data_IF_710003128186
#
_entry.id   IF_710003128186
#
_cell.length_a   1.000
_cell.length_b   1.000
_cell.length_c   1.000
_cell.angle_alpha   90.00
_cell.angle_beta   90.00
_cell.angle_gamma   90.00
#
_symmetry.space_group_name_H-M   'P 1'
#
loop_
_entity.id
_entity.type
_entity.pdbx_description
1 polymer ?
#
# COMPACT_ATOMS: atom_id res chain seq x y z
N UNK A 1 -7.80 5.27 -1.92
CA UNK A 1 -8.30 5.02 -0.83
C UNK A 1 -9.20 6.19 -0.26
N UNK A 2 -9.33 7.07 -0.80
CA UNK A 2 -10.64 8.04 0.14
C UNK A 2 -11.81 8.03 -0.68
N UNK A 3 -11.98 7.58 -2.16
CA UNK A 3 -13.09 6.99 -2.82
C UNK A 3 -13.86 6.14 -2.19
N UNK A 4 -13.13 5.14 -1.55
CA UNK A 4 -14.04 3.66 -0.90
C UNK A 4 -15.02 4.38 0.43
N UNK A 5 -14.72 5.35 1.18
CA UNK A 5 -15.68 6.00 1.93
C UNK A 5 -16.93 6.43 1.29
N UNK A 6 -17.06 7.44 -0.26
CA UNK A 6 -18.03 7.48 -0.59
C UNK A 6 -18.18 7.10 -2.02
N UNK A 7 -18.24 5.77 -2.04
CA UNK A 7 -18.51 5.12 -3.24
C UNK A 7 -20.17 4.15 -2.94
N UNK A 8 -20.57 4.18 -3.57
CA UNK A 8 -22.59 3.73 -3.43
C UNK A 8 -21.98 2.16 -3.11
N UNK A 9 -20.96 1.61 -3.33
CA UNK A 9 -20.95 0.20 -3.07
C UNK A 9 -20.98 0.08 -1.31
N UNK A 10 -22.18 -0.72 -1.81
CA UNK A 10 -23.21 -2.18 -0.22
C UNK A 10 -21.78 -2.49 0.49
N UNK A 11 -20.87 -2.86 -0.06
CA UNK A 11 -19.79 -3.89 0.60
C UNK A 11 -18.71 -2.98 1.29
N UNK A 12 -18.33 -2.94 2.75
CA UNK A 12 -17.08 -2.17 3.13
C UNK A 12 -15.95 -2.75 2.85
N UNK A 13 -15.17 -2.65 2.07
CA UNK A 13 -13.55 -3.20 1.79
C UNK A 13 -12.47 -2.65 2.36
N UNK A 14 -12.90 -2.12 3.97
CA UNK A 14 -12.10 -1.70 4.92
C UNK A 14 -12.73 -2.10 6.52
N UNK A 15 -12.29 -2.16 7.54
CA UNK A 15 -12.65 -2.67 8.96
C UNK A 15 -11.90 -1.60 9.84
N UNK A 16 -12.60 -1.28 10.62
CA UNK A 16 -11.87 -0.10 11.64
C UNK A 16 -12.01 -0.84 13.11
N UNK A 17 -10.92 -0.94 13.92
CA UNK A 17 -10.84 -1.43 14.37
C UNK A 17 -10.64 -0.09 16.46
N UNK A 18 -11.72 0.25 17.16
CA UNK A 18 -11.83 1.48 17.70
C UNK A 18 -11.86 1.08 19.33
N UNK A 19 -11.62 1.69 20.70
CA UNK A 19 -11.96 1.36 21.51
C UNK A 19 -10.12 0.71 22.39
N UNK A 20 -10.97 0.01 22.86
CA UNK A 20 -10.06 -1.01 23.78
C UNK A 20 -9.40 -2.19 22.55
N UNK A 21 -9.73 -2.17 20.95
CA UNK A 21 -9.42 -3.39 20.27
C UNK A 21 -8.34 -2.49 19.36
N UNK A 22 -8.17 -0.98 19.33
CA UNK A 22 -7.13 -0.04 18.42
C UNK A 22 -5.88 -0.88 19.28
N UNK A 23 -4.86 -0.88 17.96
CA UNK A 23 -3.54 -1.59 18.17
C UNK A 23 -2.71 -0.68 18.95
N UNK A 24 -2.94 0.82 19.17
CA UNK A 24 -1.95 1.27 19.94
C UNK A 24 -2.48 1.36 21.20
N UNK A 25 -3.30 0.07 21.95
CA UNK A 25 -3.62 -0.30 23.30
C UNK A 25 -2.73 -1.59 23.49
N UNK A 26 -1.86 -1.19 23.63
CA UNK A 26 -0.93 -2.49 23.48
C UNK A 26 -1.00 -3.79 24.27
N UNK A 27 -2.16 -3.29 26.09
CA UNK A 27 -2.41 -4.51 26.66
C UNK A 27 -3.76 -5.13 26.56
N UNK A 28 -4.74 -4.38 25.27
CA UNK A 28 -5.67 -5.14 25.10
C UNK A 28 -5.79 -5.17 23.73
N UNK A 29 -5.28 -4.72 22.64
CA UNK A 29 -4.98 -5.33 21.04
C UNK A 29 -4.81 -6.41 21.08
N UNK A 30 -5.65 -7.05 20.28
CA UNK A 30 -5.13 -8.65 19.74
C UNK A 30 -4.75 -8.66 18.21
N UNK A 31 -3.45 -8.13 18.12
CA UNK A 31 -3.33 -7.74 16.27
C UNK A 31 -3.60 -8.72 15.48
N UNK A 32 -2.71 -10.16 16.04
CA UNK A 32 -2.46 -11.47 15.64
C UNK A 32 -3.69 -11.52 15.02
N UNK A 33 -4.57 -11.84 16.11
CA UNK A 33 -5.54 -12.51 16.23
C UNK A 33 -6.99 -11.70 15.16
N UNK A 34 -6.84 -10.07 14.56
CA UNK A 34 -7.32 -9.21 13.76
C UNK A 34 -6.65 -9.65 12.40
N UNK A 35 -5.64 -10.30 12.31
CA UNK A 35 -5.05 -10.29 10.70
C UNK A 35 -5.76 -12.02 10.31
N UNK A 36 -5.62 -12.86 11.63
CA UNK A 36 -5.74 -14.13 10.94
C UNK A 36 -7.48 -13.89 10.66
N UNK A 37 -8.66 -13.08 11.71
CA UNK A 37 -9.69 -13.28 11.40
C UNK A 37 -10.18 -12.36 10.37
N UNK A 38 -10.04 -11.48 9.65
CA UNK A 38 -9.93 -10.45 8.89
C UNK A 38 -9.39 -11.84 7.47
N UNK A 39 -8.29 -12.13 7.73
CA UNK A 39 -7.78 -13.30 6.73
C UNK A 39 -8.97 -14.69 6.27
N UNK A 40 -9.64 -15.07 7.13
CA UNK A 40 -10.88 -15.59 7.38
C UNK A 40 -12.30 -15.33 7.01
N UNK A 41 -12.08 -14.06 7.33
CA UNK A 41 -13.90 -13.47 7.24
C UNK A 41 -13.60 -12.50 5.46
N UNK A 42 -12.95 -12.39 5.16
CA UNK A 42 -12.65 -12.36 3.50
C UNK A 42 -12.95 -13.61 2.71
N UNK A 43 -12.05 -14.71 2.80
CA UNK A 43 -12.09 -16.32 2.09
C UNK A 43 -13.79 -16.60 2.48
N UNK A 44 -14.58 -16.55 3.57
CA UNK A 44 -15.60 -16.84 3.83
C UNK A 44 -16.50 -15.69 2.62
N UNK A 45 -16.12 -14.42 2.31
CA UNK A 45 -17.42 -13.38 1.52
C UNK A 45 -16.78 -13.36 0.15
N UNK A 46 -15.97 -14.09 -0.05
CA UNK A 46 -15.05 -14.00 -1.41
C UNK A 46 -14.33 -15.21 -2.18
N UNK A 47 -14.39 -16.45 -1.50
CA UNK A 47 -13.36 -17.44 -1.75
C UNK A 47 -11.82 -17.08 -2.13
N UNK A 48 -11.79 -15.87 -1.55
CA UNK A 48 -9.90 -15.53 -2.09
C UNK A 48 -9.85 -15.55 -0.75
N UNK A 49 -7.90 -16.00 -0.85
CA UNK A 49 -7.41 -16.14 0.92
C UNK A 49 -6.72 -14.07 0.63
N UNK A 50 -6.77 -13.85 1.80
CA UNK A 50 -5.79 -12.69 2.00
C UNK A 50 -4.35 -13.36 2.37
N UNK A 51 -3.32 -12.85 1.75
CA UNK A 51 -2.07 -13.62 1.70
C UNK A 51 -0.68 -12.29 2.71
N UNK A 52 -1.41 -11.01 1.59
CA UNK A 52 -0.16 -10.46 1.77
C UNK A 52 -0.66 -9.54 2.69
N UNK A 53 0.15 -8.67 3.61
CA UNK A 53 -0.47 -7.56 4.66
C UNK A 53 0.17 -6.45 5.15
N UNK A 54 0.21 -5.54 3.87
CA UNK A 54 1.28 -4.02 4.01
C UNK A 54 0.70 -2.88 5.57
N UNK A 55 2.13 -2.69 5.97
CA UNK A 55 1.94 -1.79 6.83
C UNK A 55 3.24 -0.99 6.89
N UNK A 56 3.19 0.14 7.54
CA UNK A 56 4.46 1.02 7.35
C UNK A 56 4.91 0.39 9.40
N UNK A 57 6.27 1.04 9.52
CA UNK A 57 6.99 0.38 10.12
C UNK A 57 6.96 0.95 11.82
N UNK A 58 5.77 1.71 12.13
CA UNK A 58 4.93 2.49 13.35
C UNK A 58 4.20 1.76 13.75
N UNK A 59 3.20 1.07 12.89
CA UNK A 59 1.98 -0.16 12.82
C UNK A 59 2.68 -1.17 13.26
N UNK A 60 3.54 -1.68 12.39
CA UNK A 60 4.16 -3.05 12.98
C UNK A 60 5.04 -2.82 14.43
N UNK A 61 5.15 -1.69 14.58
CA UNK A 61 5.48 -2.12 16.14
C UNK A 61 4.60 -2.31 16.98
N UNK A 62 3.46 -1.44 16.70
CA UNK A 62 2.57 -1.62 17.49
C UNK A 62 1.87 -3.28 17.51
N UNK A 63 2.12 -3.91 16.65
CA UNK A 63 2.04 -5.23 16.82
C UNK A 63 2.35 -5.88 17.20
N UNK A 64 3.95 -5.69 17.44
CA UNK A 64 5.14 -6.53 18.40
C UNK A 64 4.97 -6.27 19.42
N UNK A 65 4.68 -5.01 20.20
CA UNK A 65 4.54 -4.26 21.59
C UNK A 65 3.17 -4.98 22.21
N UNK A 66 2.44 -5.26 21.58
CA UNK A 66 1.40 -5.74 21.36
C UNK A 66 1.13 -6.91 22.88
N UNK A 67 0.75 -6.97 24.12
CA UNK A 67 0.75 -8.20 25.05
C UNK A 67 0.78 -9.38 24.47
N UNK A 68 -0.84 -9.31 23.73
CA UNK A 68 -1.31 -10.62 22.93
C UNK A 68 -0.39 -11.22 22.35
N UNK A 69 0.13 -10.31 21.28
CA UNK A 69 1.15 -10.88 20.65
C UNK A 69 2.30 -11.32 21.05
N UNK A 70 2.80 -10.94 22.15
CA UNK A 70 3.87 -11.59 22.87
C UNK A 70 3.60 -13.15 23.62
N UNK A 71 2.04 -13.43 23.99
CA UNK A 71 1.75 -14.20 24.79
C UNK A 71 1.57 -15.49 24.02
N UNK A 72 1.13 -15.49 22.78
CA UNK A 72 0.89 -16.32 21.05
C UNK A 72 2.30 -16.65 20.99
N UNK A 73 3.07 -15.79 20.84
CA UNK A 73 4.72 -15.95 20.12
C UNK A 73 5.32 -16.49 20.95
N UNK A 74 5.39 -15.99 22.19
CA UNK A 74 6.56 -17.01 23.18
C UNK A 74 5.65 -17.91 24.14
N UNK A 75 4.77 -18.42 23.72
CA UNK A 75 3.46 -18.96 25.01
C UNK A 75 3.35 -18.45 26.07
N UNK A 76 2.22 -18.74 26.62
CA UNK A 76 1.87 -17.60 27.90
C UNK A 76 2.00 -18.18 29.26
N UNK A 77 2.93 -19.08 29.63
CA UNK A 77 4.45 -19.55 30.36
C UNK A 77 6.04 -19.01 30.66
N UNK A 78 6.17 -18.71 29.04
CA UNK A 78 7.58 -18.02 28.68
C UNK A 78 7.33 -16.31 28.70
N UNK A 79 6.12 -15.59 29.11
CA UNK A 79 5.78 -14.32 29.18
C UNK A 79 5.78 -13.91 30.50
N UNK A 80 7.15 -13.28 30.94
CA UNK A 80 6.89 -12.67 32.24
C UNK A 80 7.16 -11.05 31.99
N UNK A 81 6.38 -10.65 31.04
CA UNK A 81 6.59 -9.28 30.80
C UNK A 81 8.31 -8.46 30.28
N UNK A 82 8.17 -7.86 29.43
CA UNK A 82 9.01 -6.71 29.59
C UNK A 82 10.12 -7.23 28.74
N UNK A 83 9.81 -8.37 27.99
CA UNK A 83 10.77 -9.21 26.77
C UNK A 83 10.05 -8.62 25.57
N UNK A 84 10.70 -7.89 24.58
CA UNK A 84 10.89 -7.82 23.49
C UNK A 84 10.59 -8.64 22.33
N UNK A 85 9.81 -8.76 21.56
CA UNK A 85 9.54 -9.64 20.78
C UNK A 85 10.66 -9.41 19.19
N UNK A 86 11.38 -10.38 19.36
CA UNK A 86 12.32 -10.04 17.61
C UNK A 86 10.97 -10.25 16.13
N UNK A 87 11.36 -9.59 15.70
CA UNK A 87 10.31 -9.27 14.16
C UNK A 87 10.38 -10.73 13.44
N UNK A 88 11.46 -11.20 13.47
CA UNK A 88 11.42 -12.48 12.98
C UNK A 88 10.66 -13.63 13.12
N UNK A 89 10.22 -13.46 14.72
CA UNK A 89 9.33 -14.65 15.35
C UNK A 89 8.02 -14.71 14.61
N UNK A 90 7.83 -13.36 14.98
CA UNK A 90 6.20 -12.69 14.44
C UNK A 90 5.87 -12.99 13.14
N UNK A 91 7.04 -13.16 12.31
CA UNK A 91 6.95 -12.96 10.89
C UNK A 91 6.69 -14.87 10.59
N UNK A 92 7.45 -15.36 11.51
CA UNK A 92 7.56 -17.36 11.30
C UNK A 92 6.14 -17.50 11.53
N UNK A 93 5.69 -16.96 12.94
CA UNK A 93 4.46 -17.59 13.50
C UNK A 93 2.96 -17.30 12.68
N UNK A 94 2.92 -15.68 11.64
CA UNK A 94 2.24 -15.34 10.84
C UNK A 94 2.48 -15.79 9.22
N UNK A 95 3.64 -16.55 8.95
CA UNK A 95 3.59 -17.23 7.95
C UNK A 95 3.10 -19.14 8.53
N UNK A 96 3.00 -19.43 9.49
CA UNK A 96 2.19 -20.79 9.63
C UNK A 96 1.11 -20.67 9.33
N UNK A 97 0.71 -19.73 9.26
CA UNK A 97 -0.73 -18.99 9.07
C UNK A 97 -0.73 -18.81 7.05
N UNK A 98 -0.22 -18.79 6.72
CA UNK A 98 -0.29 -18.00 5.48
C UNK A 98 -0.27 -16.64 4.80
N UNK A 99 0.38 -16.17 5.93
CA UNK A 99 0.07 -14.51 6.27
C UNK A 99 1.84 -14.16 5.42
N UNK A 100 1.87 -13.36 4.77
CA UNK A 100 2.85 -12.31 4.58
C UNK A 100 2.69 -10.57 5.16
N UNK A 101 3.91 -10.32 5.67
CA UNK A 101 4.06 -9.35 6.30
C UNK A 101 5.30 -8.29 5.09
N UNK A 102 4.48 -7.36 4.74
CA UNK A 102 5.42 -6.02 4.02
C UNK A 102 5.66 -4.83 4.99
N UNK A 103 6.63 -4.36 5.46
CA UNK A 103 6.92 -3.55 5.75
C UNK A 103 7.01 -2.07 4.71
N UNK A 104 6.34 -1.01 4.77
CA UNK A 104 6.92 -0.29 3.56
C UNK A 104 6.56 1.37 4.08
N UNK A 105 8.00 1.77 4.28
CA UNK A 105 8.18 3.14 4.96
C UNK A 105 8.90 3.98 4.04
N UNK A 106 7.97 4.08 2.54
CA UNK A 106 8.82 4.56 1.56
C UNK A 106 7.52 6.05 1.95
N UNK A 107 7.95 7.49 1.27
CA UNK A 107 8.11 8.85 2.01
C UNK A 107 7.30 9.42 0.85
N UNK A 108 6.62 10.50 0.42
CA UNK A 108 5.94 11.68 -0.36
C UNK A 108 5.89 12.64 0.75
N UNK A 109 6.26 14.12 -0.44
CA UNK A 109 5.97 15.01 0.14
C UNK A 109 4.23 15.78 -0.43
N UNK A 110 3.42 15.91 0.73
CA UNK A 110 1.76 16.48 0.44
C UNK A 110 2.50 17.78 -0.21
N UNK A 111 1.26 18.56 -1.01
CA UNK A 111 1.00 19.75 -1.49
C UNK A 111 0.90 21.13 -0.31
N UNK A 112 1.18 20.49 0.69
CA UNK A 112 1.81 21.78 2.31
C UNK A 112 3.12 21.41 2.07
N UNK A 113 3.77 20.48 1.69
CA UNK A 113 5.37 20.20 2.18
C UNK A 113 5.88 19.58 3.57
N UNK A 114 4.27 18.98 3.61
CA UNK A 114 4.71 17.84 4.61
C UNK A 114 5.25 16.15 4.31
N UNK A 115 6.38 15.57 5.13
CA UNK A 115 6.08 14.23 4.55
C UNK A 115 5.25 13.50 5.97
N UNK A 116 4.58 12.89 4.29
CA UNK A 116 3.96 11.67 4.40
C UNK A 116 4.39 10.36 4.38
N UNK A 117 3.64 9.24 4.86
CA UNK A 117 3.82 7.82 4.50
C UNK A 117 3.30 7.50 3.60
N UNK A 118 3.50 6.57 2.54
CA UNK A 118 2.19 6.25 1.83
C UNK A 118 1.37 5.24 2.47
N UNK A 119 1.72 4.31 3.10
CA UNK A 119 0.45 3.97 3.91
C UNK A 119 0.95 4.51 5.52
N UNK A 120 -0.28 5.65 5.37
CA UNK A 120 -0.04 6.33 6.94
C UNK A 120 -0.22 5.30 7.80
N UNK A 121 0.16 5.65 9.04
CA UNK A 121 -0.07 4.84 10.55
C UNK A 121 -1.31 4.54 10.98
N UNK A 122 -1.40 3.20 11.27
CA UNK A 122 -2.52 2.83 11.81
C UNK A 122 -3.76 1.81 10.76
N UNK A 123 -2.74 2.13 9.22
CA UNK A 123 -3.52 1.54 8.59
C UNK A 123 -2.67 -0.09 8.16
N UNK A 124 -3.62 -0.54 7.83
CA UNK A 124 -2.90 -2.08 7.14
C UNK A 124 -3.88 -2.60 5.74
N UNK A 125 -3.21 -2.79 5.02
CA UNK A 125 -3.46 -2.76 3.60
C UNK A 125 -3.49 -4.37 3.47
N UNK A 126 -4.65 -5.06 3.16
CA UNK A 126 -4.47 -6.67 3.00
C UNK A 126 -4.61 -6.68 1.07
N UNK A 127 -3.75 -7.48 0.86
CA UNK A 127 -3.97 -7.88 -0.73
C UNK A 127 -3.99 -9.90 -0.83
N UNK A 128 -4.79 -10.04 -1.68
CA UNK A 128 -5.27 -11.75 -1.86
C UNK A 128 -4.49 -12.03 -2.93
N UNK A 129 -3.20 -13.44 -2.72
CA UNK A 129 -2.54 -13.68 -3.65
C UNK A 129 -3.06 -14.57 -4.93
N UNK A 130 -2.88 -14.21 -6.74
CA UNK A 130 -3.19 -14.73 -7.36
C UNK A 130 -4.68 -14.04 -8.15
N UNK A 131 -4.76 -12.91 -7.42
CA UNK A 131 -6.22 -11.86 -8.31
C UNK A 131 -5.38 -10.76 -8.35
N UNK A 132 -5.45 -10.46 -9.86
CA UNK A 132 -5.30 -9.13 -10.94
C UNK A 132 -6.22 -7.99 -10.05
N UNK A 133 -5.45 -7.37 -9.33
CA UNK A 133 -6.04 -6.07 -8.71
C UNK A 133 -6.42 -5.29 -9.86
N UNK A 134 -5.45 -4.77 -11.03
CA UNK A 134 -5.89 -3.83 -11.63
C UNK A 134 -4.67 -3.58 -12.70
N UNK A 135 -4.85 -2.67 -13.96
CA UNK A 135 -3.91 -2.96 -14.92
C UNK A 135 -3.41 -1.07 -14.59
N UNK A 136 -2.49 -0.87 -15.70
CA UNK A 136 -1.78 -0.05 -15.98
C UNK A 136 -1.69 0.97 -17.07
N UNK A 137 -3.02 1.68 -17.71
CA UNK A 137 -3.28 1.99 -19.42
C UNK A 137 -2.33 3.14 -19.43
N UNK A 138 -1.15 2.82 -20.54
CA UNK A 138 -0.63 4.31 -21.53
C UNK A 138 -1.82 4.65 -21.66
N UNK A 139 -1.77 6.12 -22.36
CA UNK A 139 -2.79 6.95 -23.26
C UNK A 139 -1.54 7.47 -24.01
N UNK A 140 -1.82 8.42 -25.42
CA UNK A 140 -0.94 9.09 -25.87
C UNK A 140 -0.90 10.62 -25.13
N UNK A 141 0.57 10.63 -25.19
CA UNK A 141 0.88 12.17 -24.75
C UNK A 141 0.18 13.10 -25.81
N UNK A 142 -0.35 14.63 -25.17
CA UNK A 142 -0.43 15.42 -26.04
C UNK A 142 0.68 15.86 -27.49
N UNK A 143 1.98 15.74 -26.99
CA UNK A 143 3.05 15.92 -28.12
C UNK A 143 3.01 14.56 -28.98
N UNK A 144 2.49 13.32 -29.11
CA UNK A 144 2.31 12.52 -29.34
C UNK A 144 0.92 12.62 -30.37
N UNK A 145 0.16 13.03 -30.18
CA UNK A 145 -1.22 13.42 -31.13
C UNK A 145 -0.43 15.05 -31.85
N UNK A 146 0.16 15.48 -31.43
CA UNK A 146 0.25 16.84 -32.25
C UNK A 146 1.24 16.64 -33.50
N UNK A 147 2.01 15.45 -33.51
CA UNK A 147 2.57 15.03 -34.89
C UNK A 147 3.44 15.77 -35.97
N UNK A 148 3.62 17.38 -35.34
CA UNK A 148 4.08 18.58 -36.07
C UNK A 148 4.80 19.57 -35.16
N UNK A 149 5.59 18.85 -34.24
CA UNK A 149 6.77 19.77 -34.01
C UNK A 149 7.24 20.58 -34.68
N UNK A 150 7.60 21.29 -35.36
CA UNK A 150 8.38 22.18 -36.12
C UNK A 150 9.79 22.63 -35.58
N UNK A 151 9.92 22.46 -34.77
CA UNK A 151 11.40 22.78 -34.34
C UNK A 151 12.05 22.03 -32.89
N UNK A 152 11.35 21.05 -33.02
CA UNK A 152 12.73 20.09 -32.29
C UNK A 152 12.64 18.46 -32.46
N UNK A 153 13.14 17.97 -31.34
CA UNK A 153 12.71 16.31 -31.54
C UNK A 153 12.10 15.64 -30.58
N UNK A 154 11.44 15.46 -31.26
CA UNK A 154 10.36 14.31 -30.44
C UNK A 154 10.78 12.86 -30.14
N UNK A 155 11.42 12.25 -29.13
CA UNK A 155 11.16 10.67 -28.98
C UNK A 155 10.48 10.07 -28.01
N UNK A 156 10.14 8.92 -28.82
CA UNK A 156 8.99 7.76 -28.05
C UNK A 156 10.15 7.12 -26.78
N UNK A 157 9.92 6.92 -25.67
CA UNK A 157 10.84 6.10 -24.85
C UNK A 157 10.03 4.95 -24.98
N UNK A 158 8.88 4.62 -24.07
CA UNK A 158 8.02 3.47 -24.11
C UNK A 158 6.43 3.91 -24.78
N UNK A 159 5.50 3.20 -24.95
CA UNK A 159 4.05 3.67 -25.05
C UNK A 159 4.15 4.68 -23.77
N UNK A 160 2.97 5.38 -24.17
CA UNK A 160 2.86 6.89 -23.35
C UNK A 160 3.83 7.60 -22.43
N UNK A 161 5.09 7.43 -22.97
CA UNK A 161 6.12 8.27 -22.28
C UNK A 161 7.00 9.00 -23.20
N UNK A 162 6.42 10.18 -23.32
CA UNK A 162 7.49 10.97 -24.28
C UNK A 162 8.47 12.37 -24.17
N UNK A 163 9.29 12.12 -24.86
CA UNK A 163 10.51 13.31 -24.36
C UNK A 163 10.61 14.22 -25.68
N UNK A 164 10.52 15.23 -25.33
CA UNK A 164 10.58 16.32 -26.64
C UNK A 164 11.37 17.63 -26.04
N UNK A 165 12.78 17.63 -27.10
CA UNK A 165 13.57 18.80 -26.78
C UNK A 165 13.96 19.57 -27.90
N UNK A 166 14.00 20.88 -27.22
CA UNK A 166 14.14 22.05 -28.02
C UNK A 166 15.59 22.64 -27.54
N UNK A 167 16.10 23.40 -28.85
CA UNK A 167 17.01 24.28 -28.51
C UNK A 167 16.32 25.65 -28.65
N UNK A 168 16.93 26.64 -27.36
CA UNK A 168 16.79 28.34 -28.00
C UNK A 168 17.92 29.02 -28.40
N UNK A 169 18.12 29.53 -28.94
CA UNK A 169 19.48 30.44 -29.89
C UNK A 169 19.61 31.54 -28.60
N UNK A 170 18.93 32.69 -28.26
CA UNK A 170 19.08 33.45 -27.32
C UNK A 170 18.46 33.31 -25.71
N UNK A 171 19.34 32.99 -24.69
CA UNK A 171 20.24 32.48 -24.59
C UNK A 171 20.63 31.07 -25.31
N UNK A 172 21.65 30.63 -25.53
CA UNK A 172 21.43 29.14 -26.22
C UNK A 172 21.38 28.17 -24.89
N UNK A 173 20.47 27.57 -24.98
CA UNK A 173 19.67 26.75 -24.13
C UNK A 173 19.27 25.34 -24.60
N UNK A 174 19.39 24.27 -24.18
CA UNK A 174 18.41 23.00 -24.73
C UNK A 174 17.20 22.81 -23.26
N UNK A 175 16.20 22.84 -24.39
CA UNK A 175 14.96 22.47 -23.07
C UNK A 175 14.79 21.16 -23.58
N UNK A 176 14.46 20.36 -22.13
CA UNK A 176 13.88 18.78 -22.32
C UNK A 176 12.84 18.67 -21.66
N UNK A 177 11.22 18.23 -22.16
CA UNK A 177 10.19 18.09 -21.53
C UNK A 177 10.35 16.67 -21.61
N UNK A 178 9.66 16.16 -20.36
CA UNK A 178 8.63 14.80 -20.26
C UNK A 178 7.49 15.09 -20.05
N UNK A 179 6.88 14.03 -20.88
CA UNK A 179 5.37 14.04 -20.75
C UNK A 179 4.78 12.36 -20.61
N UNK A 180 4.36 12.42 -19.39
CA UNK A 180 3.60 10.83 -19.39
C UNK A 180 2.17 11.09 -19.19
N UNK A 181 1.44 10.20 -19.66
CA UNK A 181 -0.17 10.05 -19.05
C UNK A 181 -0.39 8.22 -19.23
N UNK A 182 -0.86 7.99 -17.97
CA UNK A 182 -1.59 6.69 -17.44
C UNK A 182 -2.69 6.58 -16.44
N UNK A 183 -3.52 5.76 -16.87
CA UNK A 183 -4.58 5.96 -16.16
C UNK A 183 -4.06 4.14 -15.19
N UNK A 184 -4.50 4.21 -14.00
CA UNK A 184 -4.16 3.18 -12.93
C UNK A 184 -5.89 2.64 -12.86
N UNK A 185 -6.39 1.53 -13.68
CA UNK A 185 -7.32 1.01 -13.13
C UNK A 185 -7.50 -0.38 -12.40
N UNK A 186 -8.30 -0.64 -11.45
CA UNK A 186 -8.29 -1.18 -10.43
C UNK A 186 -9.60 -2.21 -10.78
N UNK A 187 -9.68 -3.48 -11.24
CA UNK A 187 -10.84 -4.17 -11.28
C UNK A 187 -11.23 -5.12 -10.19
N UNK A 188 -12.33 -5.49 -9.76
CA UNK A 188 -12.61 -6.48 -8.60
C UNK A 188 -13.26 -5.53 -7.60
N UNK A 189 -13.49 -4.03 -7.40
CA UNK A 189 -14.23 -3.27 -6.19
C UNK A 189 -15.25 -2.98 -6.58
N UNK A 190 -16.11 -3.87 -7.44
CA UNK A 190 -17.66 -3.99 -7.04
C UNK A 190 -18.19 -5.61 -6.76
N UNK A 191 -17.21 -6.63 -6.23
CA UNK A 191 -17.61 -7.50 -5.76
C UNK A 191 -17.48 -7.56 -4.41
#
# INVERSE_FOLDING_TARGET
>A
LADNEKSEHTAKHYKTFTGTSAWDKSATATPLDDLIRSKREFSKATGYSLTRFTMNTETWEMVLNAEDTKKQVLGITAYNGGIRLQQAQVVEYLKGYGIEIEVYDKLYVDESGQTQYFVPTGIVSAQSAGVFLGDYTFGKTPEERSGSITDGNLSLVETGVSVYTYATNHPINTHCIVSMIGLPTFEGMDS
#
